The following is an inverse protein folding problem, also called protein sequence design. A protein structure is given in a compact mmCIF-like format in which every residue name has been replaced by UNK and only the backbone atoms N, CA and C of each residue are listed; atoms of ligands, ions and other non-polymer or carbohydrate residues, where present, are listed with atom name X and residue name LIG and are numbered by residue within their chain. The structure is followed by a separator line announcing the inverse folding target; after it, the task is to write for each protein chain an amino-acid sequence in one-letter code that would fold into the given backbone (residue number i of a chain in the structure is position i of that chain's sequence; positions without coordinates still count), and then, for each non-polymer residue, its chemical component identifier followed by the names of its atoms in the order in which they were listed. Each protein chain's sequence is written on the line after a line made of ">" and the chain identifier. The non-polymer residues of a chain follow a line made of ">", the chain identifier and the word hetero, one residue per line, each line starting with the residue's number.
data_IF_127083661102
#
_entry.id   IF_127083661102
#
_cell.length_a   1.000
_cell.length_b   1.000
_cell.length_c   1.000
_cell.angle_alpha   90.00
_cell.angle_beta   90.00
_cell.angle_gamma   90.00
#
_symmetry.space_group_name_H-M   'P 1'
#
loop_
_entity.id
_entity.type
_entity.pdbx_description
1 polymer ?
#
# COMPACT_ATOMS: atom_id res chain seq x y z
N UNK A 1 3.24 8.67 -19.59
CA UNK A 1 1.23 8.37 -19.61
C UNK A 1 1.17 9.59 -18.75
N UNK A 2 -0.41 10.07 -19.18
CA UNK A 2 -0.44 11.29 -18.45
C UNK A 2 -1.83 10.58 -17.80
N UNK A 3 -2.58 11.20 -16.79
CA UNK A 3 -3.98 10.89 -16.31
C UNK A 3 -4.76 10.91 -17.02
N UNK A 4 -6.12 10.96 -16.49
CA UNK A 4 -7.22 10.92 -17.83
C UNK A 4 -7.61 12.23 -17.34
N UNK A 5 -7.55 12.78 -16.21
CA UNK A 5 -7.65 14.49 -15.91
C UNK A 5 -6.99 15.29 -15.77
N UNK A 6 -6.74 16.82 -15.67
CA UNK A 6 -5.97 17.37 -15.00
C UNK A 6 -6.70 17.97 -13.69
N UNK A 7 -5.40 18.31 -12.97
CA UNK A 7 -6.06 19.00 -11.15
C UNK A 7 -6.64 20.23 -11.70
N UNK A 8 -7.77 20.45 -10.68
CA UNK A 8 -8.49 21.66 -11.01
C UNK A 8 -7.53 23.12 -11.03
N UNK A 9 -7.86 24.25 -11.51
CA UNK A 9 -7.35 25.38 -11.55
C UNK A 9 -6.95 25.99 -10.68
N UNK A 10 -8.28 25.65 -9.67
CA UNK A 10 -8.22 26.80 -8.18
C UNK A 10 -8.62 25.44 -6.82
N UNK A 11 -7.27 25.29 -6.26
CA UNK A 11 -7.56 24.66 -5.31
C UNK A 11 -7.69 25.63 -3.39
N UNK A 12 -8.43 24.75 -2.72
CA UNK A 12 -8.82 25.98 -1.57
C UNK A 12 -7.50 25.39 -1.00
N UNK A 13 -7.65 26.98 -0.15
CA UNK A 13 -6.32 27.31 0.29
C UNK A 13 -5.92 25.63 1.65
N UNK A 14 -6.78 25.53 1.98
CA UNK A 14 -6.67 24.03 3.27
C UNK A 14 -6.09 22.65 2.89
N UNK A 15 -6.98 22.09 1.38
CA UNK A 15 -6.45 21.38 0.07
C UNK A 15 -4.85 21.35 -0.28
N UNK A 16 -4.52 22.96 -0.71
CA UNK A 16 -3.12 23.13 -1.19
C UNK A 16 -1.82 22.84 -0.14
N UNK A 17 -2.72 23.36 1.19
CA UNK A 17 -1.60 23.48 2.20
C UNK A 17 -1.10 22.18 2.41
N UNK A 18 -2.02 21.07 2.82
CA UNK A 18 -2.00 19.21 2.79
C UNK A 18 -1.20 19.03 1.47
N UNK A 19 -1.78 19.31 0.35
CA UNK A 19 -0.90 18.46 -0.80
C UNK A 19 0.31 19.29 -0.95
N UNK A 20 0.89 20.16 -0.44
CA UNK A 20 1.95 20.84 -0.15
C UNK A 20 2.96 20.30 0.76
N UNK A 21 1.94 19.91 1.46
CA UNK A 21 2.67 19.16 3.19
C UNK A 21 3.13 17.44 2.51
N UNK A 22 2.22 16.97 2.24
CA UNK A 22 2.36 15.97 1.01
C UNK A 22 4.03 15.83 0.37
N UNK A 23 3.58 16.53 -0.79
CA UNK A 23 4.85 16.94 -1.48
C UNK A 23 6.03 17.00 -1.06
N UNK A 24 6.23 17.74 0.27
CA UNK A 24 7.21 18.14 0.71
C UNK A 24 8.20 16.90 1.49
N UNK A 25 7.13 16.38 2.08
CA UNK A 25 7.64 14.79 3.09
C UNK A 25 7.95 13.34 1.69
N UNK A 26 7.49 13.17 0.93
CA UNK A 26 7.67 12.93 0.08
C UNK A 26 8.89 13.13 -1.20
N UNK A 27 9.17 14.64 -1.28
CA UNK A 27 9.92 14.80 -1.83
C UNK A 27 9.43 14.67 -3.80
N UNK A 28 8.57 14.69 -3.79
CA UNK A 28 7.74 13.94 -5.01
C UNK A 28 6.11 14.85 -5.80
N UNK A 29 5.66 15.11 -6.62
CA UNK A 29 4.72 16.17 -6.97
C UNK A 29 3.68 14.88 -6.57
N UNK A 30 2.47 14.99 -5.72
CA UNK A 30 1.34 13.64 -5.31
C UNK A 30 0.18 14.29 -6.46
N UNK A 31 0.36 13.83 -7.95
CA UNK A 31 -0.46 13.58 -8.51
C UNK A 31 -2.34 13.28 -8.22
N UNK A 32 -1.99 12.12 -7.50
CA UNK A 32 -3.49 11.86 -6.64
C UNK A 32 -3.96 12.48 -5.84
N UNK A 33 -3.51 13.53 -4.92
CA UNK A 33 -3.91 14.67 -3.85
C UNK A 33 -4.14 15.75 -5.20
N UNK A 34 -3.65 16.18 -5.73
CA UNK A 34 -3.95 17.15 -6.65
C UNK A 34 -5.32 16.82 -7.52
N UNK A 35 -5.90 15.70 -8.53
CA UNK A 35 -6.46 15.46 -9.02
C UNK A 35 -7.51 14.90 -7.80
N UNK A 36 -7.92 14.45 -6.98
CA UNK A 36 -8.64 14.53 -5.53
C UNK A 36 -9.37 15.98 -5.41
N UNK A 37 -9.00 17.16 -5.30
CA UNK A 37 -9.02 18.06 -5.01
C UNK A 37 -10.34 18.62 -6.18
N UNK A 38 -10.60 17.82 -6.85
CA UNK A 38 -12.09 17.94 -7.40
C UNK A 38 -13.47 17.66 -6.81
N UNK A 39 -13.25 16.75 -6.23
CA UNK A 39 -13.57 16.47 -4.79
C UNK A 39 -13.50 16.81 -3.62
N UNK A 40 -13.04 17.47 -2.62
CA UNK A 40 -12.55 18.28 -1.50
C UNK A 40 -12.88 17.38 -0.41
N UNK A 41 -14.10 16.62 -0.31
CA UNK A 41 -14.01 15.67 0.63
C UNK A 41 -13.71 14.01 0.51
N UNK A 42 -13.70 13.61 -0.49
CA UNK A 42 -12.58 12.54 -1.07
C UNK A 42 -11.40 13.09 -0.99
N UNK A 43 -10.81 14.35 -1.14
CA UNK A 43 -9.79 14.47 -1.49
C UNK A 43 -8.92 14.30 0.83
N UNK A 44 -10.09 14.73 1.27
CA UNK A 44 -9.56 15.26 3.03
C UNK A 44 -9.94 13.32 3.24
N UNK A 45 -10.75 12.97 2.58
CA UNK A 45 -11.22 11.38 3.46
C UNK A 45 -9.79 10.38 3.16
N UNK A 46 -9.19 10.54 1.77
CA UNK A 46 -8.38 9.85 1.40
C UNK A 46 -6.79 10.51 2.46
N UNK A 47 -6.57 11.47 2.08
CA UNK A 47 -5.58 12.38 2.96
C UNK A 47 -5.25 12.02 4.45
N UNK A 48 -6.99 11.75 5.17
CA UNK A 48 -6.46 11.29 6.65
C UNK A 48 -6.39 9.66 6.90
N UNK A 49 -7.14 8.87 5.98
CA UNK A 49 -6.62 7.26 5.58
C UNK A 49 -5.21 7.45 5.74
N UNK A 50 -4.80 7.69 4.59
CA UNK A 50 -3.10 7.76 4.68
C UNK A 50 -2.20 8.19 5.42
N UNK A 51 -2.43 9.91 5.74
CA UNK A 51 -1.78 9.96 7.31
C UNK A 51 -1.57 9.40 8.11
N UNK A 52 -3.03 8.90 8.80
CA UNK A 52 -3.27 7.54 9.60
C UNK A 52 -2.73 6.38 9.58
N UNK A 53 -1.69 6.08 8.09
CA UNK A 53 -1.36 4.69 8.12
C UNK A 53 -0.50 4.18 9.61
N UNK A 54 -0.40 2.94 9.88
CA UNK A 54 0.08 2.26 10.89
C UNK A 54 1.70 2.23 10.36
N UNK A 55 2.72 2.75 10.62
CA UNK A 55 3.83 2.56 10.64
C UNK A 55 4.67 1.25 11.57
N UNK A 56 3.85 1.12 12.81
CA UNK A 56 4.54 0.48 13.55
C UNK A 56 3.37 0.17 14.74
N UNK A 57 2.49 -1.04 15.22
CA UNK A 57 0.94 -0.97 15.76
C UNK A 57 1.59 -2.58 16.30
N UNK A 58 1.99 -2.42 17.81
CA UNK A 58 2.32 -3.65 18.83
C UNK A 58 3.69 -4.43 17.90
N UNK A 59 3.64 -5.65 17.73
CA UNK A 59 4.76 -6.50 17.32
C UNK A 59 4.54 -6.66 15.91
N UNK A 60 3.46 -5.75 15.38
CA UNK A 60 3.57 -5.22 13.73
C UNK A 60 5.03 -4.51 13.26
N UNK A 61 5.79 -4.92 12.83
CA UNK A 61 7.12 -3.62 12.93
C UNK A 61 6.78 -3.28 11.47
N UNK A 62 8.05 -1.99 11.23
CA UNK A 62 7.75 -1.26 10.08
C UNK A 62 8.11 -2.08 8.70
N UNK A 63 8.75 -2.85 8.79
CA UNK A 63 8.99 -3.98 7.64
C UNK A 63 7.80 -4.87 7.69
N UNK A 64 7.14 -5.60 8.44
CA UNK A 64 5.87 -5.96 8.20
C UNK A 64 5.03 -5.61 7.77
N UNK A 65 5.21 -4.27 7.93
CA UNK A 65 3.64 -3.27 7.36
C UNK A 65 3.95 -2.89 5.89
N UNK A 66 5.52 -3.07 5.61
CA UNK A 66 6.23 -2.56 4.69
C UNK A 66 5.73 -4.05 3.48
N UNK A 67 6.37 -4.85 3.85
CA UNK A 67 5.83 -6.43 2.92
C UNK A 67 4.04 -6.68 2.83
N UNK A 68 3.23 -5.86 3.60
CA UNK A 68 1.85 -6.34 3.66
C UNK A 68 1.54 -4.79 2.00
N UNK A 69 2.16 -4.03 2.11
CA UNK A 69 1.66 -3.17 1.25
C UNK A 69 1.96 -3.50 0.05
N UNK A 70 3.71 -3.64 0.18
CA UNK A 70 4.23 -4.20 -1.39
C UNK A 70 3.43 -5.33 -2.27
N UNK A 71 3.03 -6.37 -1.28
CA UNK A 71 2.29 -7.56 -1.45
C UNK A 71 0.83 -7.09 -2.21
N UNK A 72 0.33 -6.46 -1.31
CA UNK A 72 -1.22 -5.61 -2.09
C UNK A 72 -0.46 -4.92 -3.47
N UNK A 73 0.04 -4.30 -3.24
CA UNK A 73 0.40 -3.28 -4.87
C UNK A 73 1.10 -3.93 -5.91
N UNK A 74 1.79 -5.54 -5.92
CA UNK A 74 1.82 -5.99 -7.14
C UNK A 74 0.77 -7.28 -7.06
N UNK A 75 -0.08 -7.25 -6.03
CA UNK A 75 -1.71 -8.49 -6.51
C UNK A 75 -2.76 -7.71 -6.76
N UNK A 76 -2.77 -6.11 -6.84
CA UNK A 76 -3.40 -5.72 -7.56
C UNK A 76 -3.06 -4.90 -9.08
N UNK A 77 -1.78 -5.01 -9.49
CA UNK A 77 -1.08 -4.53 -10.15
C UNK A 77 -1.01 -3.23 -10.50
N UNK A 78 -0.97 -2.55 -9.67
CA UNK A 78 -0.65 -0.75 -9.55
C UNK A 78 0.55 -0.11 -9.86
N UNK A 79 0.91 0.29 -10.65
CA UNK A 79 2.51 0.77 -11.18
C UNK A 79 2.13 2.37 -10.16
N UNK A 80 1.43 2.98 -9.99
CA UNK A 80 1.80 4.23 -8.67
C UNK A 80 2.26 3.23 -7.29
N UNK A 81 1.35 2.37 -7.38
CA UNK A 81 1.50 1.83 -5.85
C UNK A 81 2.91 1.08 -5.15
N UNK A 82 2.82 0.12 -6.66
CA UNK A 82 4.27 -0.25 -7.12
C UNK A 82 5.62 0.56 -6.54
N UNK A 83 5.53 1.56 -7.14
CA UNK A 83 6.65 2.44 -7.53
C UNK A 83 6.91 2.99 -6.00
N UNK A 84 5.96 3.37 -4.98
CA UNK A 84 5.60 4.19 -4.07
C UNK A 84 5.96 3.10 -2.83
N UNK A 85 5.63 1.88 -2.73
CA UNK A 85 5.35 0.73 -2.00
C UNK A 85 6.53 0.50 -1.50
N UNK A 86 7.44 0.04 -2.84
CA UNK A 86 9.07 -0.85 -2.99
C UNK A 86 9.75 0.56 -2.56
N UNK A 87 9.43 1.67 -2.89
CA UNK A 87 10.40 2.61 -2.19
C UNK A 87 11.63 3.00 -1.35
N UNK A 88 12.67 2.66 -1.07
CA UNK A 88 13.13 2.56 -0.04
C UNK A 88 13.46 0.92 0.61
N UNK A 89 12.73 0.25 -0.32
CA UNK A 89 12.37 -1.49 1.13
C UNK A 89 13.60 -1.77 1.44
N UNK A 90 15.39 -1.54 0.93
CA UNK A 90 16.64 -1.96 1.85
C UNK A 90 16.53 -1.14 2.87
N UNK A 91 16.00 -0.04 3.65
CA UNK A 91 15.95 0.71 4.45
C UNK A 91 15.05 -0.03 5.83
N UNK A 92 14.14 -1.03 5.35
CA UNK A 92 13.59 -2.10 6.36
C UNK A 92 14.25 -3.34 5.98
N UNK A 93 15.35 -3.48 5.47
CA UNK A 93 16.13 -4.59 5.75
C UNK A 93 15.37 -6.04 4.58
N UNK A 94 14.49 -4.92 3.51
CA UNK A 94 13.99 -6.35 2.22
C UNK A 94 15.19 -6.26 1.32
N UNK A 95 15.04 -7.45 0.74
CA UNK A 95 16.52 -7.87 0.13
C UNK A 95 15.58 -8.07 -1.19
N UNK A 96 16.11 -7.72 -2.23
CA UNK A 96 16.09 -7.75 -3.96
C UNK A 96 15.05 -9.43 -4.39
N UNK A 97 15.81 -10.16 -3.52
CA UNK A 97 15.36 -11.68 -3.60
C UNK A 97 13.51 -11.68 -3.02
N UNK A 98 13.15 -11.43 -1.80
CA UNK A 98 12.22 -10.68 -1.52
C UNK A 98 11.30 -10.35 -2.31
N UNK A 99 11.83 -8.78 -2.38
CA UNK A 99 10.71 -8.36 -3.32
C UNK A 99 10.33 -9.35 -4.41
N UNK A 100 11.33 -10.10 -5.52
CA UNK A 100 11.08 -10.95 -6.49
C UNK A 100 9.90 -12.20 -6.23
N UNK A 101 9.62 -12.52 -4.91
CA UNK A 101 9.12 -13.24 -3.91
C UNK A 101 7.83 -12.96 -3.99
N UNK A 102 7.61 -11.45 -3.50
CA UNK A 102 6.59 -10.72 -3.71
C UNK A 102 5.75 -10.41 -4.62
N UNK A 103 6.82 -10.09 -6.41
CA UNK A 103 6.33 -10.36 -7.52
C UNK A 103 5.52 -11.68 -8.03
N UNK A 104 5.79 -12.47 -7.13
CA UNK A 104 5.13 -13.98 -7.36
C UNK A 104 6.17 -14.46 -8.30
N UNK A 105 7.57 -14.33 -8.55
CA UNK A 105 8.50 -14.84 -9.48
C UNK A 105 9.13 -16.01 -8.64
N UNK A 106 9.17 -16.35 -7.36
CA UNK A 106 9.38 -17.41 -6.85
C UNK A 106 8.30 -17.70 -5.86
N UNK A 107 8.11 -18.77 -5.06
CA UNK A 107 7.25 -19.24 -3.93
C UNK A 107 7.71 -18.85 -3.02
N UNK A 108 6.89 -18.29 -1.58
CA UNK A 108 7.45 -17.56 -0.53
C UNK A 108 8.09 -18.75 -0.08
N UNK A 109 8.20 -20.01 0.37
CA UNK A 109 8.71 -20.46 0.57
C UNK A 109 10.29 -21.06 0.07
N UNK A 110 10.72 -20.57 -0.95
CA UNK A 110 12.14 -20.69 -1.39
C UNK A 110 12.77 -19.49 -0.95
N UNK A 111 12.46 -18.78 -0.23
CA UNK A 111 12.69 -17.49 0.30
C UNK A 111 13.23 -17.60 2.03
N UNK A 112 14.17 -18.23 2.40
CA UNK A 112 14.47 -18.71 3.45
C UNK A 112 14.60 -17.41 4.83
N UNK A 113 15.02 -15.84 4.42
CA UNK A 113 15.01 -15.19 5.22
C UNK A 113 13.54 -13.96 5.76
N UNK A 114 12.71 -14.69 5.21
CA UNK A 114 10.89 -14.66 5.55
C UNK A 114 10.80 -15.39 7.27
N UNK A 115 10.24 -14.60 7.94
CA UNK A 115 9.67 -15.56 9.18
C UNK A 115 8.54 -16.37 8.74
N UNK A 116 8.01 -17.01 9.67
CA UNK A 116 6.84 -17.93 9.10
C UNK A 116 5.73 -16.37 9.53
N UNK A 117 5.99 -15.56 10.20
CA UNK A 117 4.63 -14.61 10.00
C UNK A 117 4.58 -13.86 9.30
N UNK A 118 5.93 -13.37 8.95
CA UNK A 118 5.95 -12.43 7.58
C UNK A 118 5.23 -13.14 6.42
N UNK A 119 5.60 -14.91 6.26
CA UNK A 119 4.98 -15.30 4.98
C UNK A 119 3.29 -15.34 5.12
N UNK A 120 2.89 -15.27 5.98
CA UNK A 120 1.66 -14.94 6.55
C UNK A 120 0.40 -13.99 6.26
N UNK A 121 1.60 -13.11 6.80
CA UNK A 121 0.83 -11.38 6.40
C UNK A 121 1.49 -11.38 4.95
N UNK A 122 2.00 -11.09 4.02
CA UNK A 122 2.16 -11.69 2.67
C UNK A 122 0.99 -12.52 2.34
N UNK A 123 0.21 -13.47 2.52
CA UNK A 123 -0.43 -14.64 1.81
C UNK A 123 -1.83 -14.01 2.03
N UNK A 124 -1.85 -13.34 3.13
CA UNK A 124 -3.07 -12.71 3.74
C UNK A 124 -3.13 -11.32 2.91
N UNK A 125 -2.46 -10.52 2.72
CA UNK A 125 -2.26 -9.41 1.79
C UNK A 125 -2.97 -9.63 0.19
N UNK A 126 -2.28 -10.77 0.29
CA UNK A 126 -2.88 -11.29 -1.37
C UNK A 126 -4.34 -11.73 -1.45
N UNK A 127 -4.50 -12.89 -0.50
CA UNK A 127 -6.41 -12.62 -0.54
C UNK A 127 -7.04 -11.55 -0.25
N UNK A 128 -6.81 -10.74 0.51
CA UNK A 128 -7.73 -9.70 0.87
C UNK A 128 -7.41 -9.17 -0.45
N UNK A 129 -7.00 -9.07 -1.46
CA UNK A 129 -6.67 -8.31 -2.70
C UNK A 129 -7.30 -9.05 -4.18
N UNK A 130 -7.83 -10.25 -3.40
CA UNK A 130 -8.64 -11.07 -4.78
C UNK A 130 -9.84 -10.75 -5.30
N UNK A 131 -10.22 -11.15 -6.36
CA UNK A 131 -11.52 -10.64 -6.78
C UNK A 131 -12.21 -11.81 -7.40
N UNK A 132 -13.03 -12.52 -6.69
CA UNK A 132 -13.82 -12.50 -5.58
C UNK A 132 -12.49 -12.60 -4.16
N UNK A 133 -12.80 -11.83 -3.00
CA UNK A 133 -12.06 -12.42 -2.02
C UNK A 133 -11.98 -13.63 -1.48
N UNK A 134 -11.36 -14.55 -1.08
CA UNK A 134 -12.15 -15.63 -0.67
C UNK A 134 -10.51 -16.35 0.33
N UNK A 135 -11.36 -16.45 1.54
CA UNK A 135 -10.44 -17.54 2.85
C UNK A 135 -10.74 -18.53 3.40
N UNK A 136 -9.75 -19.44 2.86
CA UNK A 136 -10.08 -20.74 3.67
C UNK A 136 -10.09 -20.79 5.32
N UNK A 137 -11.21 -21.72 5.47
CA UNK A 137 -11.20 -21.96 6.79
C UNK A 137 -9.47 -21.68 8.03
N UNK A 138 -8.97 -23.33 7.36
CA UNK A 138 -7.26 -23.57 7.99
C UNK A 138 -6.81 -22.30 7.54
N UNK A 139 -6.72 -21.24 6.89
CA UNK A 139 -5.89 -20.44 6.66
C UNK A 139 -6.02 -19.01 7.75
N UNK A 140 -7.30 -19.41 8.29
CA UNK A 140 -8.26 -17.94 9.03
C UNK A 140 -7.47 -18.70 10.14
N UNK A 141 -7.84 -19.52 10.74
CA UNK A 141 -6.85 -20.04 11.80
C UNK A 141 -5.63 -20.19 12.03
N UNK A 142 -4.73 -20.47 10.92
CA UNK A 142 -3.16 -20.14 10.97
C UNK A 142 -3.58 -18.23 11.27
N UNK A 143 -4.04 -17.60 11.09
CA UNK A 143 -3.67 -16.22 11.18
C UNK A 143 -3.98 -15.91 12.64
N UNK A 144 -5.12 -16.37 13.32
CA UNK A 144 -5.62 -16.67 14.67
C UNK A 144 -4.66 -16.82 15.52
N UNK A 145 -3.61 -18.02 15.17
CA UNK A 145 -2.61 -18.93 16.22
C UNK A 145 -1.72 -17.97 15.96
N UNK A 146 -1.61 -16.55 15.30
CA UNK A 146 0.13 -16.42 14.89
C UNK A 146 -0.32 -14.51 14.99
N UNK A 147 -1.24 -14.34 14.82
CA UNK A 147 -1.62 -12.51 14.71
C UNK A 147 -2.73 -12.37 15.92
N UNK A 148 -2.65 -11.76 17.10
CA UNK A 148 -4.27 -11.06 18.00
C UNK A 148 -4.86 -10.48 17.22
N UNK A 149 -5.61 -9.85 17.42
CA UNK A 149 -7.25 -9.34 16.87
C UNK A 149 -7.10 -8.02 16.55
N UNK A 150 -5.90 -7.27 17.03
CA UNK A 150 -5.57 -5.88 17.12
C UNK A 150 -4.89 -6.00 15.69
N UNK A 151 -3.32 -7.01 15.37
CA UNK A 151 -2.87 -6.93 14.04
C UNK A 151 -3.46 -7.85 13.33
N UNK A 152 -4.57 -8.48 13.31
CA UNK A 152 -5.40 -9.03 12.28
C UNK A 152 -6.26 -7.50 11.49
N UNK A 153 -6.45 -6.64 12.90
CA UNK A 153 -7.00 -5.28 12.07
C UNK A 153 -6.58 -4.62 11.32
N UNK A 154 -5.14 -4.48 11.94
CA UNK A 154 -3.83 -3.23 11.65
C UNK A 154 -3.75 -4.00 9.73
N UNK A 155 -3.52 -5.59 10.01
CA UNK A 155 -2.94 -6.24 8.22
C UNK A 155 -3.76 -6.18 7.50
N UNK A 156 -5.68 -6.43 7.88
CA UNK A 156 -6.54 -5.82 7.41
C UNK A 156 -6.94 -4.36 6.49
N UNK A 157 -6.50 -3.56 7.78
CA UNK A 157 -6.69 -2.08 7.35
C UNK A 157 -5.48 -1.31 6.42
N UNK A 158 -4.10 -2.09 6.65
CA UNK A 158 -3.52 -1.72 5.68
C UNK A 158 -3.41 -2.32 4.53
N UNK A 159 -3.70 -3.55 4.14
CA UNK A 159 -4.23 -4.35 2.96
C UNK A 159 -5.39 -3.27 2.27
N UNK A 160 -6.04 -2.62 2.80
CA UNK A 160 -7.80 -2.27 2.39
C UNK A 160 -7.22 -0.60 2.25
N UNK A 161 -6.40 -0.24 2.42
CA UNK A 161 -5.83 1.03 2.21
C UNK A 161 -4.88 1.11 0.54
N UNK A 162 -4.30 0.16 0.57
CA UNK A 162 -3.63 0.25 -0.66
C UNK A 162 -4.39 -0.84 -1.74
N UNK A 163 -5.60 -1.56 -1.47
CA UNK A 163 -6.75 -1.63 -2.31
C UNK A 163 -7.46 -0.71 -3.22
N UNK A 164 -7.59 0.21 -1.81
CA UNK A 164 -7.70 1.59 -2.02
C UNK A 164 -7.54 2.31 -2.93
N UNK A 165 -6.20 2.73 -3.09
CA UNK A 165 -5.73 3.76 -3.51
C UNK A 165 -5.29 2.52 -5.40
N UNK A 166 -5.07 1.51 -4.99
CA UNK A 166 -4.72 1.08 -6.15
C UNK A 166 -5.94 0.97 -7.53
N UNK A 167 -7.24 1.09 -6.64
CA UNK A 167 -8.50 1.30 -7.74
C UNK A 167 -8.92 2.63 -7.80
N UNK A 168 -8.65 3.84 -7.19
CA UNK A 168 -9.00 4.83 -7.15
C UNK A 168 -7.99 6.04 -8.00
N UNK A 169 -6.53 5.29 -8.64
CA UNK A 169 -5.35 5.86 -9.13
C UNK A 169 -5.57 5.21 -10.41
N UNK A 170 -5.82 3.80 -10.63
CA UNK A 170 -5.95 3.35 -11.59
C UNK A 170 -7.47 3.45 -12.52
N UNK A 171 -8.22 3.91 -11.95
CA UNK A 171 -9.67 4.48 -12.36
C UNK A 171 -9.29 6.20 -12.99
N UNK A 172 -8.45 6.41 -12.44
CA UNK A 172 -7.98 8.28 -12.67
C UNK A 172 -6.61 8.05 -13.96
N UNK A 173 -6.21 6.70 -13.88
CA UNK A 173 -5.22 6.90 -15.26
C UNK A 173 -3.97 7.41 -14.58
N UNK A 174 -3.49 7.70 -13.58
CA UNK A 174 -2.47 8.68 -13.11
C UNK A 174 -1.03 7.60 -12.91
N UNK A 175 -0.08 7.58 -13.53
CA UNK A 175 0.66 7.29 -13.95
C UNK A 175 1.83 7.12 -12.88
N UNK A 176 3.05 6.21 -12.05
CA UNK A 176 3.92 6.32 -11.46
C UNK A 176 4.20 7.74 -11.18
N UNK A 177 4.72 7.92 -9.62
CA UNK A 177 5.39 9.29 -9.07
C UNK A 177 7.08 9.31 -9.57
N UNK A 178 7.63 8.27 -9.45
CA UNK A 178 9.01 8.44 -9.94
C UNK A 178 10.07 7.97 -8.33
N UNK A 179 9.38 7.58 -7.54
CA UNK A 179 10.02 6.83 -6.40
C UNK A 179 11.36 5.96 -6.69
N UNK A 180 10.70 4.88 -7.46
CA UNK A 180 11.78 3.73 -8.21
C UNK A 180 12.46 4.57 -9.21
N UNK A 181 13.35 5.09 -9.55
CA UNK A 181 14.10 5.81 -10.96
C UNK A 181 14.61 5.13 -12.03
#
# INVERSE_FOLDING_TARGET
>A
MNAFIEPPRKISFFLRFGIWLSEKITGRMMLPARILAWYPKAALGSGVLESLVAHRDGELDERMLKLVRMAVSFATACPFCIDMNTYEHESLGIAENEVSALRGLFALDTVSTFSAREKLAIQYARFVSQTPLKFHPDFIDQIKVNFNEREIVTLAATAAQVNYWARLIQALGIPPAGFSG
#
